data_IF_885505019642
#
_entry.id   IF_885505019642
#
_cell.length_a   1.000
_cell.length_b   1.000
_cell.length_c   1.000
_cell.angle_alpha   90.00
_cell.angle_beta   90.00
_cell.angle_gamma   90.00
#
_symmetry.space_group_name_H-M   'P 1'
#
loop_
_entity.id
_entity.type
_entity.pdbx_description
1 polymer ?
#
# COMPACT_ATOMS: atom_id res chain seq x y z
N UNK A 1 64.75 31.30 34.39
CA UNK A 1 62.83 30.86 34.73
C UNK A 1 62.33 31.07 33.04
N UNK A 2 62.11 30.18 32.76
CA UNK A 2 60.55 29.34 31.66
C UNK A 2 60.17 30.54 31.38
N UNK A 3 59.39 29.74 30.37
CA UNK A 3 59.57 29.00 29.57
C UNK A 3 58.26 29.48 28.29
N UNK A 4 58.29 27.73 26.85
CA UNK A 4 57.77 27.90 25.94
C UNK A 4 56.30 28.29 25.73
N UNK A 5 55.94 28.66 25.21
CA UNK A 5 55.41 28.21 23.59
C UNK A 5 54.70 28.94 22.76
N UNK A 6 54.80 28.76 21.61
CA UNK A 6 54.06 28.62 19.96
C UNK A 6 52.69 28.33 20.39
N UNK A 7 51.66 28.99 20.22
CA UNK A 7 50.73 28.14 19.43
C UNK A 7 49.89 28.98 18.37
N UNK A 8 49.93 28.09 17.05
CA UNK A 8 49.26 28.53 15.81
C UNK A 8 48.20 28.39 15.76
N UNK A 9 47.81 29.34 14.83
CA UNK A 9 46.31 29.54 14.24
C UNK A 9 45.94 28.73 13.83
N UNK A 10 45.19 27.60 14.07
CA UNK A 10 44.28 26.59 13.94
C UNK A 10 43.18 26.93 13.51
N UNK A 11 42.14 27.46 12.77
CA UNK A 11 41.04 27.42 11.82
C UNK A 11 40.99 25.71 11.70
N UNK A 12 40.10 25.24 11.90
CA UNK A 12 39.52 23.91 12.25
C UNK A 12 39.14 23.25 12.98
N UNK A 13 38.13 23.18 13.71
CA UNK A 13 36.89 21.92 12.65
C UNK A 13 35.48 22.17 13.84
N UNK A 14 34.50 23.18 13.20
CA UNK A 14 33.19 22.52 13.16
C UNK A 14 31.80 23.73 12.49
N UNK A 15 32.18 21.76 12.11
CA UNK A 15 31.19 21.33 10.57
C UNK A 15 31.17 20.07 10.80
N UNK A 16 30.28 19.52 11.93
CA UNK A 16 29.71 18.36 12.71
C UNK A 16 28.93 18.80 13.43
N UNK A 17 27.15 19.16 12.84
CA UNK A 17 26.45 18.46 13.34
C UNK A 17 25.34 18.48 12.28
N UNK A 18 25.50 18.62 11.29
CA UNK A 18 24.90 18.41 9.53
C UNK A 18 24.90 17.33 9.12
N UNK A 19 25.77 16.92 8.91
CA UNK A 19 26.32 15.97 8.26
C UNK A 19 26.37 14.68 8.59
N UNK A 20 25.51 14.03 9.90
CA UNK A 20 25.18 12.53 10.08
C UNK A 20 23.30 12.77 9.62
N UNK A 21 22.42 14.15 9.84
CA UNK A 21 21.28 13.60 8.95
C UNK A 21 21.32 13.51 7.52
N UNK A 22 22.20 14.25 6.83
CA UNK A 22 22.42 14.33 5.39
C UNK A 22 22.97 12.59 5.06
N UNK A 23 23.83 12.40 5.85
CA UNK A 23 24.28 10.94 5.03
C UNK A 23 23.41 9.89 5.68
N UNK A 24 22.57 10.04 6.61
CA UNK A 24 20.98 9.12 7.17
C UNK A 24 20.11 9.27 6.01
N UNK A 25 19.91 10.25 5.55
CA UNK A 25 18.95 10.51 4.57
C UNK A 25 19.35 9.69 3.40
N UNK A 26 20.68 9.98 3.35
CA UNK A 26 21.13 9.22 1.66
C UNK A 26 21.22 7.90 1.36
N UNK A 27 21.80 7.31 2.45
CA UNK A 27 21.46 6.23 2.78
C UNK A 27 20.20 5.56 2.64
N UNK A 28 19.06 6.23 3.46
CA UNK A 28 17.67 6.34 3.46
C UNK A 28 16.99 5.69 1.68
N UNK A 29 17.52 7.07 1.16
CA UNK A 29 17.51 7.20 -0.21
C UNK A 29 17.58 6.01 -1.06
N UNK A 30 18.65 5.60 -0.88
CA UNK A 30 19.41 3.99 -1.39
C UNK A 30 19.14 3.07 -1.19
N UNK A 31 18.45 2.95 0.02
CA UNK A 31 17.63 1.36 0.36
C UNK A 31 16.25 1.53 -0.25
N UNK A 32 15.94 2.80 -0.41
CA UNK A 32 14.40 3.37 -0.70
C UNK A 32 14.34 2.65 -2.93
N UNK A 33 15.39 3.26 -2.83
CA UNK A 33 15.55 2.94 -4.76
C UNK A 33 15.89 1.55 -4.68
N UNK A 34 16.81 0.84 -3.84
CA UNK A 34 17.01 -0.33 -4.28
C UNK A 34 16.43 -0.97 -3.81
N UNK A 35 14.86 -0.85 -3.06
CA UNK A 35 13.98 -1.79 -2.96
C UNK A 35 12.80 -1.57 -4.01
N UNK A 36 12.49 -0.41 -4.87
CA UNK A 36 11.84 -0.25 -5.94
C UNK A 36 12.51 -1.05 -7.41
N UNK A 37 13.93 -1.08 -7.11
CA UNK A 37 14.63 -1.64 -8.12
C UNK A 37 14.34 -2.85 -8.14
N UNK A 38 14.62 -3.69 -6.88
CA UNK A 38 14.27 -5.00 -6.73
C UNK A 38 12.77 -5.17 -6.86
N UNK A 39 11.89 -4.78 -6.58
CA UNK A 39 10.41 -5.02 -6.99
C UNK A 39 9.90 -5.09 -8.62
N UNK A 40 11.22 -3.85 -9.32
CA UNK A 40 10.80 -3.81 -10.20
C UNK A 40 11.24 -5.19 -11.57
N UNK A 41 12.26 -5.94 -10.53
CA UNK A 41 12.63 -6.78 -11.19
C UNK A 41 11.71 -8.25 -10.81
N UNK A 42 11.43 -8.37 -9.94
CA UNK A 42 10.26 -8.84 -9.47
C UNK A 42 9.22 -8.95 -10.32
N UNK A 43 8.72 -7.58 -10.40
CA UNK A 43 7.58 -7.25 -11.50
C UNK A 43 7.72 -7.94 -13.14
N UNK A 44 9.03 -7.61 -13.96
CA UNK A 44 9.03 -8.27 -15.04
C UNK A 44 9.46 -9.73 -15.08
N UNK A 45 9.58 -10.53 -13.97
CA UNK A 45 10.06 -11.59 -13.81
C UNK A 45 8.60 -12.24 -13.65
N UNK A 46 7.29 -11.77 -13.30
CA UNK A 46 6.77 -12.36 -13.39
C UNK A 46 5.70 -12.46 -11.95
N UNK A 47 6.63 -12.36 -10.50
CA UNK A 47 6.75 -12.72 -9.60
C UNK A 47 5.54 -11.39 -8.44
N UNK A 48 4.49 -10.90 -9.50
CA UNK A 48 3.83 -9.71 -8.94
C UNK A 48 3.67 -9.62 -7.94
N UNK A 49 3.24 -10.44 -6.93
CA UNK A 49 2.88 -10.77 -5.64
C UNK A 49 3.49 -10.33 -4.84
N UNK A 50 5.02 -11.08 -5.06
CA UNK A 50 6.02 -10.52 -4.30
C UNK A 50 6.61 -9.20 -4.32
N UNK A 51 6.45 -8.68 -6.01
CA UNK A 51 6.89 -7.55 -5.92
C UNK A 51 5.60 -6.22 -4.82
N UNK A 52 4.43 -6.99 -5.02
CA UNK A 52 3.30 -5.99 -4.15
C UNK A 52 3.90 -6.13 -3.01
N UNK A 53 4.30 -6.93 -2.30
CA UNK A 53 4.39 -7.21 -0.79
C UNK A 53 6.02 -6.61 -0.10
N UNK A 54 6.81 -6.53 -1.21
CA UNK A 54 8.41 -5.99 -0.95
C UNK A 54 7.65 -4.07 -1.18
N UNK A 55 7.35 -3.73 -1.62
CA UNK A 55 6.75 -2.44 -1.95
C UNK A 55 6.04 -2.18 -0.55
N UNK A 56 5.06 -2.73 -0.19
CA UNK A 56 4.25 -2.62 1.14
C UNK A 56 5.17 -2.43 2.27
N UNK A 57 5.74 -3.55 2.07
CA UNK A 57 6.66 -3.94 3.29
C UNK A 57 7.81 -2.51 3.70
N UNK A 58 8.15 -2.18 2.54
CA UNK A 58 9.10 -0.66 2.49
C UNK A 58 8.32 -0.24 3.37
N UNK A 59 7.07 0.39 3.26
CA UNK A 59 6.53 1.59 3.66
C UNK A 59 6.57 2.89 2.84
N UNK A 60 6.93 2.52 1.73
CA UNK A 60 6.63 3.37 0.24
C UNK A 60 5.25 3.43 -0.06
N UNK A 61 3.93 3.96 0.34
CA UNK A 61 3.01 4.26 0.15
C UNK A 61 2.59 4.87 -1.55
N UNK A 62 3.41 5.91 -1.22
CA UNK A 62 3.66 6.39 -2.81
C UNK A 62 3.41 5.72 -4.12
N UNK A 63 5.07 4.94 -4.07
CA UNK A 63 5.45 3.96 -4.77
C UNK A 63 4.58 2.59 -5.03
N UNK A 64 3.82 2.26 -3.81
CA UNK A 64 2.43 1.12 -3.78
C UNK A 64 1.34 1.53 -4.67
N UNK A 65 0.95 3.17 -4.45
CA UNK A 65 -0.31 3.45 -5.22
C UNK A 65 0.20 3.83 -6.53
N UNK A 66 1.64 4.12 -7.46
CA UNK A 66 1.80 4.04 -8.02
C UNK A 66 1.34 2.64 -9.12
N UNK A 67 1.96 1.76 -8.42
CA UNK A 67 2.21 0.25 -8.81
C UNK A 67 0.62 -0.07 -9.13
N UNK A 68 -0.02 0.08 -8.13
CA UNK A 68 -1.40 -0.13 -8.14
C UNK A 68 -2.34 0.89 -9.20
N UNK A 69 -1.83 1.80 -9.76
CA UNK A 69 -2.12 2.56 -10.34
C UNK A 69 -2.27 1.45 -11.87
N UNK A 70 -0.63 1.24 -12.21
CA UNK A 70 -0.25 0.94 -13.22
C UNK A 70 -0.85 -0.80 -13.53
N UNK A 71 -1.22 -0.91 -12.72
CA UNK A 71 -1.62 -2.33 -12.03
C UNK A 71 -3.56 -2.30 -12.79
N UNK A 72 -3.93 -1.66 -12.47
CA UNK A 72 -5.65 -0.92 -12.81
C UNK A 72 -5.22 -0.34 -14.50
N UNK A 73 -4.55 0.47 -15.01
CA UNK A 73 -4.57 0.97 -15.95
C UNK A 73 -3.90 -0.35 -17.23
N UNK A 74 -2.83 -1.58 -16.82
CA UNK A 74 -2.83 -2.28 -17.83
C UNK A 74 -3.78 -3.33 -17.93
N UNK A 75 -4.65 -3.63 -19.27
CA UNK A 75 -5.11 -4.51 -19.66
C UNK A 75 -5.29 -6.15 -18.87
N UNK A 76 -5.57 -6.36 -17.73
CA UNK A 76 -6.31 -7.86 -17.25
C UNK A 76 -5.07 -8.81 -17.12
N UNK A 77 -4.21 -8.82 -17.81
CA UNK A 77 -3.42 -10.18 -18.01
C UNK A 77 -1.95 -9.31 -16.57
N UNK A 78 -1.56 -8.32 -16.08
CA UNK A 78 -1.03 -8.34 -14.95
C UNK A 78 -1.67 -8.29 -13.21
N UNK A 79 -3.74 -8.22 -14.21
CA UNK A 79 -4.35 -8.08 -12.73
C UNK A 79 -5.33 -9.56 -12.26
N UNK A 80 -4.49 -10.34 -11.90
CA UNK A 80 -5.15 -11.82 -11.51
C UNK A 80 -6.13 -11.35 -10.13
N UNK A 81 -6.84 -12.48 -10.03
CA UNK A 81 -7.80 -12.26 -8.91
C UNK A 81 -6.62 -12.02 -7.68
N UNK A 82 -5.41 -12.97 -7.60
CA UNK A 82 -4.66 -13.38 -6.38
C UNK A 82 -3.87 -12.29 -6.45
N UNK A 83 -2.99 -11.56 -7.32
CA UNK A 83 -2.27 -9.89 -7.23
C UNK A 83 -2.96 -9.51 -6.99
N UNK A 84 -4.71 -8.93 -7.16
CA UNK A 84 -5.58 -8.15 -6.82
C UNK A 84 -5.66 -8.56 -4.95
N UNK A 85 -6.12 -10.09 -4.19
CA UNK A 85 -5.47 -9.84 -3.08
C UNK A 85 -4.76 -9.09 -2.47
N UNK A 86 -3.52 -9.82 -2.93
CA UNK A 86 -2.40 -9.18 -2.34
C UNK A 86 -2.16 -7.73 -2.54
N UNK A 87 -2.56 -7.21 -3.36
CA UNK A 87 -2.58 -5.36 -3.60
C UNK A 87 -3.95 -5.11 -2.72
N UNK A 88 -4.99 -6.03 -2.37
CA UNK A 88 -5.79 -5.11 -1.71
C UNK A 88 -5.63 -5.16 -0.28
N UNK A 89 -4.47 -6.32 0.10
CA UNK A 89 -4.03 -6.68 1.45
C UNK A 89 -3.02 -5.24 1.88
N UNK A 90 -2.66 -5.03 0.98
CA UNK A 90 -1.20 -4.09 0.92
C UNK A 90 -1.83 -2.79 1.47
N UNK A 91 -2.91 -2.52 0.43
CA UNK A 91 -3.73 -1.20 0.43
C UNK A 91 -4.27 -1.51 1.56
N UNK A 92 -4.95 -2.01 2.53
CA UNK A 92 -5.45 -1.90 3.91
C UNK A 92 -3.89 -1.84 4.81
N UNK A 93 -3.19 -2.20 4.96
CA UNK A 93 -2.03 -1.93 5.77
C UNK A 93 -1.35 -0.60 5.42
N UNK A 94 -1.49 -0.17 4.29
CA UNK A 94 -1.12 1.20 4.02
C UNK A 94 -2.02 1.91 4.64
N UNK A 95 -3.67 1.91 4.17
CA UNK A 95 -4.82 3.05 5.04
C UNK A 95 -4.32 2.79 6.25
N UNK A 96 -4.09 1.43 7.17
CA UNK A 96 -4.17 1.30 8.50
C UNK A 96 -2.95 2.38 8.91
N UNK A 97 -1.80 2.26 8.87
CA UNK A 97 -0.42 3.25 8.95
C UNK A 97 -0.66 4.60 8.75
N UNK A 98 -1.16 5.27 7.48
CA UNK A 98 -1.44 6.47 7.02
C UNK A 98 -2.57 7.28 7.84
N UNK A 99 -3.63 6.63 8.57
CA UNK A 99 -4.92 7.03 8.88
C UNK A 99 -4.23 7.39 10.37
N UNK A 100 -3.05 7.01 10.70
CA UNK A 100 -2.55 7.99 12.26
C UNK A 100 -1.94 9.20 11.49
N UNK A 101 -2.02 9.58 10.86
CA UNK A 101 -1.19 11.20 10.23
C UNK A 101 -2.22 11.94 9.67
N UNK A 102 -2.31 13.67 10.32
CA UNK A 102 -2.87 14.95 9.44
C UNK A 102 -2.23 14.98 7.91
N UNK A 103 -0.82 14.82 7.97
CA UNK A 103 -0.37 15.28 7.16
C UNK A 103 -0.13 14.36 5.80
N UNK A 104 -1.11 13.78 6.28
CA UNK A 104 -1.06 12.52 4.84
C UNK A 104 -2.58 12.66 3.85
N UNK A 105 -3.51 13.74 4.17
CA UNK A 105 -5.08 13.23 3.75
C UNK A 105 -4.86 13.15 2.10
N UNK A 106 -3.79 13.78 1.02
CA UNK A 106 -4.02 13.59 0.39
C UNK A 106 -3.54 11.71 -0.16
N UNK A 107 -2.16 11.17 0.11
CA UNK A 107 -2.05 10.12 0.41
C UNK A 107 -3.33 8.85 0.55
N UNK A 108 -3.61 9.34 1.91
CA UNK A 108 -5.03 8.67 2.54
C UNK A 108 -6.57 8.61 1.23
N UNK A 109 -6.38 9.46 0.90
CA UNK A 109 -7.51 10.11 -0.80
C UNK A 109 -7.05 9.05 -1.47
N UNK A 110 -5.99 9.11 -2.29
CA UNK A 110 -5.45 8.57 -3.02
C UNK A 110 -5.43 6.73 -2.60
N UNK A 111 -5.19 6.08 -1.53
CA UNK A 111 -5.37 4.76 -1.29
C UNK A 111 -6.50 4.54 -1.58
N UNK A 112 -8.04 5.30 -0.82
CA UNK A 112 -8.98 4.88 -0.96
C UNK A 112 -9.55 4.93 -2.09
N UNK A 113 -9.18 6.07 -3.04
CA UNK A 113 -9.47 5.44 -4.26
C UNK A 113 -8.64 4.70 -5.20
N UNK A 114 -7.91 4.12 -5.18
CA UNK A 114 -7.31 3.26 -5.32
C UNK A 114 -8.15 1.76 -5.26
N UNK A 115 -8.68 1.73 -3.75
CA UNK A 115 -8.48 0.22 -3.14
C UNK A 115 -10.51 0.24 -3.75
N UNK A 116 -11.33 1.64 -3.91
CA UNK A 116 -12.33 1.40 -4.20
C UNK A 116 -12.08 0.84 -6.27
N UNK A 117 -11.43 1.86 -6.78
CA UNK A 117 -11.08 1.06 -8.18
C UNK A 117 -10.75 -0.39 -8.58
N UNK A 118 -10.23 -0.94 -7.36
CA UNK A 118 -9.79 -2.63 -7.43
C UNK A 118 -10.95 -3.20 -6.87
N UNK A 119 -12.18 -2.58 -6.12
CA UNK A 119 -13.00 -3.46 -5.73
C UNK A 119 -14.14 -2.86 -6.85
N UNK A 120 -14.67 -2.07 -7.88
CA UNK A 120 -15.04 -1.84 -9.16
C UNK A 120 -14.78 -2.24 -9.95
N UNK A 121 -13.40 -2.80 -10.22
CA UNK A 121 -12.76 -3.71 -11.48
C UNK A 121 -13.39 -5.47 -10.97
N UNK A 122 -12.85 -5.80 -9.84
CA UNK A 122 -12.63 -7.17 -9.55
C UNK A 122 -13.99 -7.29 -8.95
N UNK A 123 -14.71 -6.65 -8.33
CA UNK A 123 -15.96 -7.24 -7.25
C UNK A 123 -17.12 -8.03 -8.24
N UNK A 124 -17.26 -7.25 -9.27
CA UNK A 124 -18.39 -8.30 -10.23
C UNK A 124 -17.97 -9.83 -10.46
N UNK A 125 -16.97 -9.88 -11.29
CA UNK A 125 -15.73 -10.91 -11.18
C UNK A 125 -16.04 -12.40 -10.06
N UNK A 126 -15.43 -11.26 -9.17
CA UNK A 126 -15.45 -12.26 -7.74
C UNK A 126 -17.02 -13.01 -7.62
N UNK A 127 -17.60 -12.33 -7.34
CA UNK A 127 -19.47 -12.66 -6.92
C UNK A 127 -20.01 -13.04 -8.38
N UNK A 128 -19.67 -12.83 -9.17
CA UNK A 128 -19.84 -13.80 -10.75
C UNK A 128 -19.55 -15.31 -10.65
N UNK A 129 -18.02 -15.35 -10.43
CA UNK A 129 -17.35 -16.58 -9.69
C UNK A 129 -18.16 -17.09 -9.13
N UNK A 130 -18.06 -17.11 -7.85
CA UNK A 130 -18.77 -17.54 -6.89
C UNK A 130 -20.05 -18.18 -7.19
N UNK A 131 -20.80 -17.36 -7.93
CA UNK A 131 -22.19 -17.87 -7.93
C UNK A 131 -21.97 -19.34 -8.98
N UNK A 132 -21.14 -19.01 -9.41
CA UNK A 132 -21.13 -20.16 -10.74
C UNK A 132 -20.46 -21.51 -10.35
N UNK A 133 -19.56 -21.09 -8.75
CA UNK A 133 -19.01 -22.34 -8.21
C UNK A 133 -20.27 -23.01 -6.91
N UNK A 134 -20.79 -22.45 -6.92
CA UNK A 134 -21.90 -22.72 -5.88
C UNK A 134 -23.21 -23.34 -6.87
N UNK A 135 -23.39 -23.04 -7.75
CA UNK A 135 -24.48 -23.42 -8.74
C UNK A 135 -23.90 -24.73 -9.76
N UNK A 136 -22.89 -25.35 -9.86
CA UNK A 136 -21.84 -26.53 -10.32
C UNK A 136 -20.91 -26.33 -9.53
N UNK A 137 -20.80 -27.42 -8.51
CA UNK A 137 -19.62 -27.55 -7.78
C UNK A 137 -18.84 -28.60 -8.54
N UNK A 138 -17.63 -28.21 -9.38
CA UNK A 138 -16.90 -29.17 -10.27
C UNK A 138 -15.70 -29.51 -8.81
N UNK A 139 -16.35 -31.18 -8.62
CA UNK A 139 -14.84 -31.98 -7.53
C UNK A 139 -13.72 -31.26 -8.20
N UNK A 140 -12.68 -30.36 -8.16
CA UNK A 140 -11.67 -30.72 -8.89
C UNK A 140 -10.06 -30.03 -8.08
N UNK A 141 -8.52 -30.06 -8.10
CA UNK A 141 -7.82 -29.07 -7.70
C UNK A 141 -8.21 -28.11 -8.53
N UNK A 142 -8.20 -27.48 -8.90
CA UNK A 142 -8.88 -26.42 -9.64
C UNK A 142 -9.57 -25.36 -9.35
N UNK A 143 -10.79 -25.92 -9.10
CA UNK A 143 -11.90 -25.74 -7.97
C UNK A 143 -11.97 -25.03 -6.99
N UNK A 144 -10.94 -25.76 -6.38
CA UNK A 144 -10.25 -25.68 -4.78
C UNK A 144 -9.15 -24.48 -4.92
N UNK A 145 -8.16 -24.11 -5.92
CA UNK A 145 -7.33 -23.04 -6.01
C UNK A 145 -7.92 -21.91 -6.39
N UNK A 146 -9.26 -22.01 -6.76
CA UNK A 146 -9.87 -21.03 -7.89
C UNK A 146 -10.68 -20.12 -6.75
N UNK A 147 -11.43 -21.00 -5.34
CA UNK A 147 -11.85 -20.96 -4.31
C UNK A 147 -10.88 -20.22 -3.63
N UNK A 148 -9.29 -20.92 -3.11
CA UNK A 148 -8.45 -19.98 -2.39
C UNK A 148 -8.39 -18.58 -2.96
N UNK A 149 -8.18 -18.49 -4.30
CA UNK A 149 -8.04 -16.91 -4.43
C UNK A 149 -8.84 -16.18 -4.27
N UNK A 150 -10.40 -16.42 -4.36
CA UNK A 150 -11.62 -15.46 -4.53
C UNK A 150 -12.02 -15.39 -2.78
N UNK A 151 -11.00 -16.48 -1.98
CA UNK A 151 -11.32 -16.12 -0.39
C UNK A 151 -10.11 -15.26 0.03
N UNK A 152 -8.93 -15.01 -0.71
CA UNK A 152 -7.89 -14.47 -0.41
C UNK A 152 -8.47 -12.55 -0.77
N UNK A 153 -9.15 -12.60 -1.92
CA UNK A 153 -9.32 -11.31 -2.36
C UNK A 153 -10.75 -10.67 -1.33
N UNK A 154 -11.68 -11.99 -0.93
CA UNK A 154 -12.61 -11.32 -0.17
C UNK A 154 -12.72 -11.29 1.44
N UNK A 155 -11.36 -11.78 1.69
CA UNK A 155 -10.71 -11.13 3.06
C UNK A 155 -9.92 -9.76 2.62
N UNK A 156 -9.05 -9.34 1.78
CA UNK A 156 -8.82 -8.05 1.67
C UNK A 156 -10.06 -7.12 1.73
N UNK A 157 -11.02 -7.20 0.62
CA UNK A 157 -12.22 -6.58 0.68
C UNK A 157 -12.63 -6.42 2.38
N UNK A 158 -12.58 -7.58 2.64
CA UNK A 158 -12.83 -7.26 4.45
C UNK A 158 -12.58 -6.52 5.38
N UNK A 159 -10.66 -6.53 5.39
CA UNK A 159 -9.89 -5.41 5.75
C UNK A 159 -10.12 -4.46 5.10
N UNK A 160 -10.95 -3.77 4.08
CA UNK A 160 -10.56 -2.77 3.28
C UNK A 160 -11.68 -2.10 3.79
N UNK A 161 -12.86 -3.19 4.14
CA UNK A 161 -14.19 -2.03 4.87
C UNK A 161 -14.50 -1.69 6.40
N UNK A 162 -13.27 -2.98 6.96
CA UNK A 162 -12.81 -2.74 9.07
C UNK A 162 -12.31 -0.68 8.52
N UNK A 163 -11.38 -1.08 7.84
CA UNK A 163 -10.42 -0.02 7.92
C UNK A 163 -11.20 1.45 7.71
N UNK A 164 -11.93 1.20 6.37
CA UNK A 164 -13.17 2.39 6.23
C UNK A 164 -13.97 2.59 7.25
N UNK A 165 -14.78 1.84 7.90
CA UNK A 165 -15.67 2.02 9.26
C UNK A 165 -14.56 2.65 10.20
N UNK A 166 -13.26 1.91 10.83
CA UNK A 166 -12.16 2.55 11.32
C UNK A 166 -12.21 4.06 11.46
N UNK A 167 -12.07 4.27 10.34
CA UNK A 167 -11.59 5.65 9.49
C UNK A 167 -12.66 6.67 9.73
N UNK A 168 -13.69 6.30 9.39
CA UNK A 168 -15.46 7.21 9.70
C UNK A 168 -15.23 7.60 10.90
N UNK A 169 -15.30 6.75 11.71
CA UNK A 169 -15.56 6.67 13.15
C UNK A 169 -14.78 7.42 13.32
N UNK A 170 -13.21 7.93 13.32
CA UNK A 170 -11.92 8.67 13.83
C UNK A 170 -13.00 10.51 12.68
N UNK A 171 -13.26 10.18 11.92
CA UNK A 171 -13.75 11.37 10.94
C UNK A 171 -15.01 11.86 11.91
N UNK A 172 -15.78 11.09 12.44
CA UNK A 172 -16.90 11.48 13.71
C UNK A 172 -16.60 12.23 14.89
N UNK A 173 -15.39 11.61 15.43
CA UNK A 173 -14.55 11.87 16.60
C UNK A 173 -14.22 13.28 16.35
N UNK A 174 -13.30 13.60 15.18
CA UNK A 174 -12.51 14.85 14.57
C UNK A 174 -12.61 15.31 13.31
N UNK A 175 -13.30 16.33 12.97
CA UNK A 175 -13.72 16.92 12.32
C UNK A 175 -13.12 17.74 11.54
N UNK A 176 -11.26 17.16 11.43
CA UNK A 176 -10.12 17.62 10.96
C UNK A 176 -9.95 16.95 9.49
N UNK A 177 -10.64 16.32 8.85
CA UNK A 177 -10.31 15.26 8.15
C UNK A 177 -11.27 16.29 6.87
N UNK A 178 -11.10 16.43 5.41
CA UNK A 178 -11.22 16.62 4.16
C UNK A 178 -12.58 16.04 4.09
N UNK A 179 -13.80 16.93 3.42
CA UNK A 179 -15.06 16.35 3.17
C UNK A 179 -15.01 15.29 2.25
N UNK A 180 -14.00 15.18 1.91
CA UNK A 180 -14.20 13.77 0.49
C UNK A 180 -13.42 12.28 1.49
N UNK A 181 -13.13 12.37 2.30
CA UNK A 181 -12.75 11.34 3.04
C UNK A 181 -13.62 10.57 3.69
N UNK A 182 -14.80 10.55 4.13
CA UNK A 182 -15.78 10.50 4.92
C UNK A 182 -16.60 9.84 3.60
N UNK A 183 -16.36 10.53 2.57
CA UNK A 183 -17.54 10.16 1.04
C UNK A 183 -16.81 8.94 0.77
N UNK A 184 -15.29 8.58 0.25
CA UNK A 184 -14.97 7.91 -0.13
C UNK A 184 -14.63 6.50 0.92
N UNK A 185 -14.54 6.95 2.33
CA UNK A 185 -15.19 5.86 3.51
C UNK A 185 -16.28 4.73 2.87
N UNK A 186 -17.22 5.83 3.03
CA UNK A 186 -18.37 5.38 2.68
C UNK A 186 -18.59 4.13 1.56
N UNK A 187 -18.29 5.35 0.86
CA UNK A 187 -18.37 4.28 -1.13
C UNK A 187 -17.24 3.17 -0.72
N UNK A 188 -15.97 2.88 -0.24
CA UNK A 188 -15.43 1.79 0.15
C UNK A 188 -15.90 0.51 0.51
N UNK A 189 -16.69 1.19 2.31
CA UNK A 189 -17.68 0.05 3.02
C UNK A 189 -18.55 -0.41 2.34
N UNK A 190 -19.70 0.50 1.50
CA UNK A 190 -20.62 -0.79 0.67
C UNK A 190 -20.07 -0.93 -0.88
N UNK A 191 -19.11 -1.18 -0.93
CA UNK A 191 -18.20 -1.45 -2.07
C UNK A 191 -17.91 -3.13 -1.76
N UNK A 192 -17.03 -2.95 -0.88
CA UNK A 192 -16.11 -4.23 -0.21
C UNK A 192 -17.19 -4.79 0.80
N UNK A 193 -18.24 -4.47 0.85
CA UNK A 193 -19.37 -5.37 1.81
C UNK A 193 -20.14 -6.03 0.60
N UNK A 194 -20.35 -5.45 -0.31
CA UNK A 194 -21.00 -6.12 -2.00
C UNK A 194 -20.52 -7.48 -2.00
N UNK A 195 -19.00 -7.61 -1.67
CA UNK A 195 -18.36 -8.81 -2.17
C UNK A 195 -17.86 -9.68 -0.84
N UNK A 196 -18.42 -9.38 0.32
CA UNK A 196 -18.23 -10.04 1.27
C UNK A 196 -19.39 -10.64 1.43
#
# INVERSE_FOLDING_TARGET
SARSSSLASSTSSSLAPLQAPLALVEAEVDVQTSILQSAASMWEEGEVCAAIELVAKSGNDGALITLGRSMLKSSRRALTLDTAGTLGSALATALERVRLSADTIDLMQALLRLAIALIRTLGPVVVSTRLAITNSPTQGSRARETKAILDSFTRAAAKLSMVASATLSLCRAEPILSTSIPKLCTELKVKAGAVV
#
